data_IF_110114157122
#
_entry.id   IF_110114157122
#
_cell.length_a   1.000
_cell.length_b   1.000
_cell.length_c   1.000
_cell.angle_alpha   90.00
_cell.angle_beta   90.00
_cell.angle_gamma   90.00
#
_symmetry.space_group_name_H-M   'P 1'
#
loop_
_entity.id
_entity.type
_entity.pdbx_description
1 polymer ?
#
# COMPACT_ATOMS: atom_id res chain seq x y z
N UNK A 1 7.02 -15.21 20.86
CA UNK A 1 5.90 -14.65 20.99
C UNK A 1 4.51 -15.41 19.76
N UNK A 2 3.86 -15.60 19.87
CA UNK A 2 2.58 -16.07 19.71
C UNK A 2 1.91 -14.91 18.44
N UNK A 3 1.66 -14.51 17.51
CA UNK A 3 1.31 -13.25 17.31
C UNK A 3 -0.03 -13.57 17.30
N UNK A 4 -0.94 -12.57 18.65
CA UNK A 4 -1.94 -12.57 18.83
C UNK A 4 -2.83 -12.64 17.52
N UNK A 5 -3.84 -13.44 16.73
CA UNK A 5 -4.89 -13.14 16.10
C UNK A 5 -5.65 -11.93 15.96
N UNK A 6 -5.95 -11.38 15.21
CA UNK A 6 -6.52 -10.05 15.27
C UNK A 6 -8.43 -10.46 16.02
N UNK A 7 -8.41 -10.06 17.07
CA UNK A 7 -9.77 -10.74 17.15
C UNK A 7 -10.88 -9.72 16.93
N UNK A 8 -11.82 -10.09 15.51
CA UNK A 8 -12.93 -9.09 15.53
C UNK A 8 -13.87 -8.80 16.15
N UNK A 9 -13.70 -9.47 17.39
CA UNK A 9 -14.79 -9.72 18.42
C UNK A 9 -14.34 -8.46 19.47
N UNK A 10 -13.32 -8.21 19.57
CA UNK A 10 -12.72 -7.16 20.82
C UNK A 10 -12.90 -6.02 19.77
N UNK A 11 -12.21 -6.20 18.77
CA UNK A 11 -12.77 -4.67 17.63
C UNK A 11 -14.29 -4.38 17.96
N UNK A 12 -15.13 -5.09 17.87
CA UNK A 12 -15.69 -5.11 17.92
C UNK A 12 -17.27 -3.81 19.13
N UNK A 13 -16.12 -5.09 19.97
CA UNK A 13 -16.35 -4.54 21.39
C UNK A 13 -16.20 -2.72 21.84
N UNK A 14 -14.77 -2.79 21.50
CA UNK A 14 -14.28 -1.65 21.69
C UNK A 14 -14.72 -0.25 20.69
N UNK A 15 -15.13 -0.47 19.54
CA UNK A 15 -16.02 0.32 18.80
C UNK A 15 -17.43 0.40 19.43
N UNK A 16 -18.14 -0.06 20.56
CA UNK A 16 -19.66 -0.39 20.93
C UNK A 16 -20.32 -0.67 19.56
N UNK A 17 -19.75 -1.28 18.45
CA UNK A 17 -20.44 -1.91 17.72
C UNK A 17 -20.98 -3.31 17.64
N UNK A 18 -22.23 -3.72 17.27
CA UNK A 18 -22.99 -4.95 18.11
C UNK A 18 -22.04 -6.28 16.80
N UNK A 19 -21.71 -7.54 17.25
CA UNK A 19 -21.27 -8.64 16.48
C UNK A 19 -21.91 -8.94 15.26
N UNK A 20 -22.93 -8.75 15.39
CA UNK A 20 -24.33 -9.27 14.17
C UNK A 20 -24.12 -7.64 13.07
N UNK A 21 -23.90 -6.98 13.51
CA UNK A 21 -23.63 -5.45 12.88
C UNK A 21 -22.56 -5.34 12.11
N UNK A 22 -21.10 -5.63 12.50
CA UNK A 22 -19.68 -6.30 12.26
C UNK A 22 -20.15 -7.30 11.27
N UNK A 23 -20.80 -8.65 11.45
CA UNK A 23 -20.93 -9.75 10.53
C UNK A 23 -21.73 -9.19 9.03
N UNK A 24 -22.56 -8.07 9.50
CA UNK A 24 -23.86 -7.93 8.18
C UNK A 24 -22.70 -6.73 7.39
N UNK A 25 -21.73 -5.87 8.08
CA UNK A 25 -20.62 -5.11 6.89
C UNK A 25 -19.81 -5.58 6.40
N UNK A 26 -19.41 -6.91 7.41
CA UNK A 26 -18.26 -7.57 6.91
C UNK A 26 -18.44 -9.03 6.71
N UNK A 27 -18.66 -9.38 5.96
CA UNK A 27 -19.03 -10.93 5.46
C UNK A 27 -17.75 -11.73 6.54
N UNK A 28 -16.39 -11.39 6.10
CA UNK A 28 -15.65 -12.49 6.94
C UNK A 28 -14.45 -11.47 7.25
N UNK A 29 -13.46 -11.90 8.28
CA UNK A 29 -12.35 -11.36 8.77
C UNK A 29 -11.31 -10.94 8.01
N UNK A 30 -11.56 -11.72 6.64
CA UNK A 30 -10.55 -11.31 4.98
C UNK A 30 -10.92 -9.39 4.76
N UNK A 31 -12.09 -9.52 4.70
CA UNK A 31 -12.50 -8.42 4.37
C UNK A 31 -12.61 -6.97 5.17
N UNK A 32 -12.64 -7.24 6.12
CA UNK A 32 -12.86 -6.15 6.99
C UNK A 32 -11.48 -5.49 7.38
N UNK A 33 -10.16 -6.78 7.32
CA UNK A 33 -8.73 -6.43 7.32
C UNK A 33 -8.42 -6.25 5.94
N UNK A 34 -9.09 -6.22 5.11
CA UNK A 34 -9.00 -5.74 3.78
C UNK A 34 -9.06 -3.93 3.48
N UNK A 35 -10.16 -3.70 3.70
CA UNK A 35 -10.96 -2.62 4.14
C UNK A 35 -9.91 -1.65 4.84
N UNK A 36 -10.29 -2.33 5.93
CA UNK A 36 -8.70 -0.97 7.20
C UNK A 36 -7.26 -1.10 6.85
N UNK A 37 -7.00 -2.04 5.79
CA UNK A 37 -5.07 -2.02 5.54
C UNK A 37 -5.13 -1.00 3.95
N UNK A 38 -6.54 -1.19 3.19
CA UNK A 38 -6.79 -0.17 1.93
C UNK A 38 -7.05 1.25 2.75
N UNK A 39 -7.55 1.74 3.90
CA UNK A 39 -8.08 2.83 4.05
C UNK A 39 -6.52 3.58 4.99
N UNK A 40 -5.97 2.77 5.90
CA UNK A 40 -4.65 3.40 6.10
C UNK A 40 -3.58 3.42 5.25
N UNK A 41 -3.78 2.53 4.07
CA UNK A 41 -2.43 3.26 3.05
C UNK A 41 -2.94 3.93 2.17
N UNK A 42 -4.42 4.34 2.04
CA UNK A 42 -4.67 5.42 1.44
C UNK A 42 -4.51 6.78 2.10
N UNK A 43 -4.71 7.07 3.15
CA UNK A 43 -4.78 8.10 3.73
C UNK A 43 -3.38 8.39 3.93
N UNK A 44 -1.94 7.10 4.88
CA UNK A 44 -1.04 7.50 4.60
C UNK A 44 -0.12 8.00 3.45
N UNK A 45 -0.58 7.51 2.17
CA UNK A 45 -0.06 7.72 1.34
C UNK A 45 0.07 9.33 0.55
N UNK A 46 -1.48 9.55 0.78
CA UNK A 46 -1.84 11.28 0.71
C UNK A 46 -0.88 12.32 2.14
N UNK A 47 -1.25 11.76 2.86
CA UNK A 47 -0.07 12.76 4.16
C UNK A 47 0.68 12.73 3.76
N UNK A 48 1.93 11.95 3.45
CA UNK A 48 3.43 11.82 3.23
C UNK A 48 3.32 12.56 2.25
N UNK A 49 2.64 12.24 1.04
CA UNK A 49 2.49 13.64 -0.57
C UNK A 49 2.12 14.73 0.15
N UNK A 50 1.62 15.73 0.70
CA UNK A 50 1.67 16.55 1.55
C UNK A 50 2.84 16.99 2.13
N UNK A 51 3.15 16.22 2.90
CA UNK A 51 4.65 16.24 3.70
C UNK A 51 5.75 16.69 2.91
N UNK A 52 6.04 16.41 1.64
CA UNK A 52 7.22 16.10 1.05
C UNK A 52 7.04 17.67 0.17
N UNK A 53 5.58 18.09 -0.48
CA UNK A 53 5.72 19.40 -0.85
C UNK A 53 5.96 19.00 -2.50
N UNK A 54 6.29 20.37 -3.01
CA UNK A 54 6.80 20.42 -3.86
C UNK A 54 6.05 20.10 -5.56
N UNK A 55 6.09 19.59 -6.52
CA UNK A 55 5.25 19.08 -7.66
C UNK A 55 6.53 17.90 -8.67
N UNK A 56 5.53 17.45 -9.17
CA UNK A 56 6.19 16.67 -10.51
C UNK A 56 6.68 15.64 -9.93
N UNK A 57 7.38 15.24 -10.46
CA UNK A 57 8.05 13.42 -10.55
C UNK A 57 8.74 13.41 -9.50
N UNK A 58 9.67 14.43 -9.13
CA UNK A 58 10.28 14.35 -7.84
C UNK A 58 9.77 14.07 -6.51
N UNK A 59 8.60 15.13 -6.35
CA UNK A 59 7.49 15.30 -5.66
C UNK A 59 6.82 13.35 -5.47
N UNK A 60 6.27 13.16 -6.53
CA UNK A 60 5.90 11.79 -6.73
C UNK A 60 6.94 10.70 -6.15
N UNK A 61 7.88 10.52 -6.48
CA UNK A 61 8.94 9.33 -6.01
C UNK A 61 9.34 9.69 -4.62
N UNK A 62 9.45 10.94 -3.90
CA UNK A 62 9.87 11.03 -2.39
C UNK A 62 8.24 10.85 -2.06
N UNK A 63 7.29 11.02 -2.06
CA UNK A 63 6.33 10.23 -1.59
C UNK A 63 6.17 8.25 -1.46
N UNK A 64 6.18 8.36 -2.79
CA UNK A 64 6.11 6.89 -2.73
C UNK A 64 7.58 5.98 -1.92
N UNK A 65 8.91 6.61 -1.74
CA UNK A 65 9.57 6.20 -1.27
C UNK A 65 9.75 6.20 0.42
N UNK A 66 9.26 7.55 0.56
CA UNK A 66 8.74 7.46 2.33
C UNK A 66 7.83 6.48 2.62
N UNK A 67 6.68 6.38 1.63
CA UNK A 67 5.81 4.74 1.80
C UNK A 67 6.36 3.63 1.61
N UNK A 68 6.78 3.14 0.76
CA UNK A 68 7.62 2.33 0.60
C UNK A 68 8.50 1.49 1.88
N UNK A 69 9.35 2.50 2.77
CA UNK A 69 9.86 2.61 3.58
C UNK A 69 9.18 2.62 5.26
N UNK A 70 8.25 3.11 5.03
CA UNK A 70 7.38 3.37 6.43
C UNK A 70 6.96 1.69 6.42
N UNK A 71 6.59 1.06 5.08
CA UNK A 71 5.90 -0.32 5.10
C UNK A 71 6.61 -1.53 5.49
N UNK A 72 8.02 -0.98 4.59
CA UNK A 72 9.23 -1.99 5.22
C UNK A 72 9.74 -1.96 6.12
N UNK A 73 9.34 -0.94 7.38
CA UNK A 73 9.28 -1.02 8.76
C UNK A 73 8.20 -1.73 9.43
N UNK A 74 6.87 -1.46 9.40
CA UNK A 74 5.78 -1.94 9.26
C UNK A 74 5.75 -3.42 10.83
N UNK A 75 6.13 -3.23 11.67
CA UNK A 75 5.96 -4.31 12.89
C UNK A 75 4.91 -5.28 12.00
N UNK A 76 3.67 -4.61 12.07
CA UNK A 76 2.50 -5.43 12.26
C UNK A 76 2.27 -5.78 11.17
N UNK A 77 2.59 -5.52 10.01
CA UNK A 77 2.65 -5.89 8.33
C UNK A 77 3.46 -7.37 8.53
N UNK A 78 5.18 -6.76 9.00
CA UNK A 78 5.57 -7.67 8.96
C UNK A 78 5.09 -9.18 9.72
N UNK A 79 4.80 -8.95 10.68
CA UNK A 79 4.09 -9.76 11.94
C UNK A 79 3.25 -10.86 10.70
N UNK A 80 1.88 -10.46 10.22
CA UNK A 80 1.46 -10.84 9.27
C UNK A 80 1.65 -11.26 8.15
N UNK A 81 2.80 -11.05 7.46
CA UNK A 81 3.44 -11.61 6.27
C UNK A 81 4.19 -12.98 7.20
N UNK A 82 4.93 -13.24 8.11
CA UNK A 82 5.46 -14.10 8.39
C UNK A 82 4.32 -14.99 9.28
N UNK A 83 3.23 -14.98 10.13
CA UNK A 83 2.56 -16.04 10.36
C UNK A 83 1.52 -16.32 9.50
N UNK A 84 1.19 -15.22 8.81
CA UNK A 84 -0.23 -16.01 7.59
C UNK A 84 0.03 -14.99 6.52
N UNK A 85 1.03 -15.85 5.86
CA UNK A 85 1.89 -15.14 4.86
C UNK A 85 0.64 -15.39 3.38
N UNK A 86 0.20 -16.28 3.21
CA UNK A 86 -0.79 -17.01 2.36
C UNK A 86 -1.80 -15.60 2.30
N UNK A 87 -2.77 -15.97 3.34
CA UNK A 87 -3.59 -14.85 3.53
C UNK A 87 -3.24 -13.77 3.44
N UNK A 88 -2.04 -12.88 3.90
CA UNK A 88 -1.61 -11.72 3.75
C UNK A 88 -0.97 -11.44 2.18
N UNK A 89 -0.42 -12.14 1.35
CA UNK A 89 -0.33 -11.94 0.35
C UNK A 89 -1.90 -11.63 -0.79
N UNK A 90 -2.66 -12.73 -0.19
CA UNK A 90 -3.63 -12.95 -1.23
C UNK A 90 -4.72 -11.55 -0.27
N UNK A 91 -4.78 -10.88 0.58
CA UNK A 91 -5.25 -9.62 0.64
C UNK A 91 -4.79 -8.24 0.02
N UNK A 92 -3.57 -8.34 -0.16
CA UNK A 92 -2.75 -7.66 -0.10
C UNK A 92 -2.28 -7.08 -1.89
N UNK A 93 -2.42 -8.43 -2.21
CA UNK A 93 -1.66 -8.12 -3.96
C UNK A 93 -2.75 -8.99 -4.86
N UNK A 94 -4.26 -9.06 -4.50
CA UNK A 94 -4.95 -9.43 -5.36
C UNK A 94 -5.82 -8.28 -5.98
N UNK A 95 -5.83 -8.38 -7.65
CA UNK A 95 -6.38 -7.79 -7.93
C UNK A 95 -7.90 -7.98 -7.91
N UNK A 96 -8.50 -9.08 -7.44
CA UNK A 96 -10.04 -9.02 -6.76
C UNK A 96 -10.25 -8.75 -5.39
N UNK A 97 -9.11 -8.64 -4.88
CA UNK A 97 -9.16 -7.94 -3.45
C UNK A 97 -10.07 -6.71 -3.25
N UNK A 98 -9.66 -5.78 -1.89
CA UNK A 98 -10.09 -4.57 -1.58
C UNK A 98 -8.54 -3.82 -1.75
N UNK A 99 -7.54 -4.01 -1.10
CA UNK A 99 -6.36 -3.30 -0.41
C UNK A 99 -5.62 -3.00 -2.03
N UNK A 100 -5.26 -3.58 -2.96
CA UNK A 100 -4.66 -3.40 -4.20
C UNK A 100 -5.20 -2.66 -5.26
N UNK A 101 -5.95 -3.11 -5.49
CA UNK A 101 -7.22 -1.69 -6.64
C UNK A 101 -7.17 -0.64 -5.59
N UNK A 102 -7.57 -0.43 -4.57
CA UNK A 102 -7.83 1.04 -4.26
C UNK A 102 -6.02 1.61 -3.77
N UNK A 103 -5.47 0.91 -3.88
CA UNK A 103 -4.10 1.72 -3.71
C UNK A 103 -3.51 2.21 -5.07
N UNK A 104 -3.86 1.09 -6.33
CA UNK A 104 -4.10 1.34 -7.70
C UNK A 104 -4.41 2.62 -7.65
N UNK A 105 -5.97 2.72 -7.51
CA UNK A 105 -6.60 4.55 -7.40
C UNK A 105 -5.71 5.32 -7.00
N UNK A 106 -5.47 5.20 -5.48
CA UNK A 106 -4.98 6.17 -5.00
C UNK A 106 -3.40 7.15 -5.72
N UNK A 107 -2.65 6.61 -6.16
CA UNK A 107 -1.73 6.49 -6.42
C UNK A 107 -2.29 6.75 -7.86
N UNK A 108 -2.89 6.59 -8.72
CA UNK A 108 -3.27 7.31 -10.29
C UNK A 108 -3.98 8.41 -10.08
N UNK A 109 -4.83 8.96 -8.36
CA UNK A 109 -5.25 10.16 -8.20
C UNK A 109 -3.95 10.68 -7.80
N UNK A 110 -2.92 10.57 -7.24
CA UNK A 110 -1.87 11.57 -7.03
C UNK A 110 -1.14 12.18 -8.43
N UNK A 111 -0.62 10.80 -9.58
CA UNK A 111 -0.44 10.98 -10.74
C UNK A 111 -0.81 12.38 -11.46
N UNK A 112 -2.37 11.93 -11.48
CA UNK A 112 -3.43 12.97 -12.24
C UNK A 112 -3.44 14.45 -11.83
N UNK A 113 -3.21 14.26 -10.19
CA UNK A 113 -3.04 15.33 -9.88
C UNK A 113 -1.88 16.44 -10.05
N UNK A 114 -0.81 15.75 -10.09
CA UNK A 114 0.93 15.95 -11.09
C UNK A 114 0.63 16.30 -12.17
N UNK A 115 -0.13 15.71 -13.18
CA UNK A 115 -0.26 15.84 -14.66
C UNK A 115 -1.15 17.40 -14.86
N UNK A 116 -2.10 17.88 -13.76
CA UNK A 116 -2.83 18.93 -14.06
C UNK A 116 -1.72 20.18 -13.33
N UNK A 117 -0.58 20.09 -12.73
CA UNK A 117 -0.30 20.73 -12.15
C UNK A 117 1.34 21.19 -12.95
N UNK A 118 1.21 20.25 -13.84
CA UNK A 118 2.21 20.18 -15.96
C UNK A 118 2.92 19.02 -15.69
N UNK A 119 3.07 18.02 -14.66
CA UNK A 119 3.80 16.62 -14.80
C UNK A 119 3.65 16.10 -16.21
N UNK A 120 4.64 15.38 -17.12
CA UNK A 120 4.08 15.06 -17.96
C UNK A 120 4.93 13.55 -17.91
N UNK A 121 4.49 12.48 -18.49
CA UNK A 121 4.68 10.94 -18.39
C UNK A 121 4.55 10.04 -19.62
N UNK A 122 5.68 9.47 -20.11
CA UNK A 122 4.85 8.32 -21.25
C UNK A 122 3.79 7.67 -21.34
N UNK A 123 3.79 6.92 -19.83
CA UNK A 123 2.48 6.13 -19.75
C UNK A 123 1.32 6.95 -19.42
N UNK A 124 0.24 6.36 -19.52
CA UNK A 124 -0.98 6.64 -18.79
C UNK A 124 -1.15 6.72 -17.38
N UNK A 125 -1.80 7.21 -16.53
CA UNK A 125 -1.54 7.40 -15.35
C UNK A 125 -2.36 5.97 -14.43
N UNK A 126 -3.50 5.70 -15.41
CA UNK A 126 -3.55 3.58 -14.95
C UNK A 126 -2.48 3.32 -14.63
N UNK A 127 -2.18 3.03 -16.27
CA UNK A 127 -0.85 1.95 -16.30
C UNK A 127 0.46 2.38 -15.26
N UNK A 128 0.53 3.75 -15.22
CA UNK A 128 1.82 3.48 -14.75
C UNK A 128 1.57 3.67 -12.72
N UNK A 129 0.32 4.19 -12.10
CA UNK A 129 -0.09 3.75 -11.09
C UNK A 129 0.39 2.16 -11.01
N UNK A 130 -0.67 1.18 -11.83
CA UNK A 130 -0.50 0.06 -11.62
C UNK A 130 1.05 -0.46 -11.58
N UNK A 131 1.74 0.06 -12.66
CA UNK A 131 3.02 -0.68 -12.26
C UNK A 131 3.72 -0.44 -10.94
N UNK A 132 3.74 1.12 -10.55
CA UNK A 132 4.21 1.27 -9.41
C UNK A 132 3.55 0.55 -8.03
N UNK A 133 2.21 0.26 -8.16
CA UNK A 133 1.79 -0.57 -7.01
C UNK A 133 2.31 -2.01 -7.08
N UNK A 134 2.14 -2.49 -8.54
CA UNK A 134 2.68 -4.24 -8.46
C UNK A 134 4.48 -4.35 -8.04
N UNK A 135 5.48 -3.19 -8.63
CA UNK A 135 6.87 -3.38 -7.95
C UNK A 135 6.70 -3.26 -6.74
N UNK A 136 6.19 -2.29 -6.36
CA UNK A 136 6.20 -2.60 -4.72
C UNK A 136 5.79 -3.18 -4.17
N UNK A 137 4.72 -4.22 -4.24
CA UNK A 137 4.26 -5.61 -3.79
C UNK A 137 5.46 -6.61 -3.94
N UNK A 138 6.20 -6.54 -5.37
CA UNK A 138 7.09 -7.35 -5.46
C UNK A 138 8.45 -7.39 -4.76
N UNK A 139 8.47 -6.13 -4.66
CA UNK A 139 10.08 -5.70 -3.55
C UNK A 139 9.68 -5.74 -1.90
N UNK A 140 8.29 -5.32 -1.65
CA UNK A 140 7.98 -5.21 -0.14
C UNK A 140 7.43 -6.68 0.52
N UNK A 141 6.24 -7.18 -0.53
CA UNK A 141 6.05 -8.47 0.27
C UNK A 141 6.40 -9.64 -0.07
N UNK A 142 6.78 -9.78 -1.58
CA UNK A 142 7.31 -11.25 -1.87
C UNK A 142 8.86 -11.72 -1.19
N UNK A 143 9.35 -10.75 -0.87
CA UNK A 143 10.73 -10.41 -0.51
C UNK A 143 10.74 -10.65 1.03
N UNK A 144 9.79 -9.90 1.77
CA UNK A 144 9.38 -10.42 3.27
C UNK A 144 8.98 -11.66 3.60
N UNK A 145 8.21 -12.59 2.49
CA UNK A 145 7.91 -13.83 2.94
C UNK A 145 9.24 -14.75 2.21
N UNK A 146 10.08 -14.56 1.41
CA UNK A 146 11.08 -15.12 1.55
C UNK A 146 12.05 -14.66 2.13
N UNK A 147 11.87 -14.23 3.61
CA UNK A 147 12.57 -14.02 4.56
C UNK A 147 13.80 -13.24 4.09
N UNK A 148 13.86 -12.30 2.83
CA UNK A 148 14.43 -11.05 2.75
C UNK A 148 14.12 -9.83 2.87
N UNK A 149 14.80 -8.74 3.14
CA UNK A 149 14.59 -7.33 3.84
C UNK A 149 14.51 -6.68 1.89
N UNK A 150 12.97 -6.43 1.89
CA UNK A 150 13.35 -5.68 0.53
C UNK A 150 14.48 -4.71 0.15
N UNK A 151 14.15 -4.66 -1.01
CA UNK A 151 15.45 -3.42 -1.44
C UNK A 151 14.09 -2.04 -1.89
N UNK A 152 14.17 -1.55 -0.70
CA UNK A 152 13.50 0.02 -0.90
C UNK A 152 14.01 0.81 -1.95
N UNK A 153 15.69 0.73 -2.07
CA UNK A 153 16.08 1.75 -2.94
C UNK A 153 16.48 1.57 -4.18
N UNK A 154 16.28 0.21 -4.62
CA UNK A 154 16.41 -0.52 -5.93
C UNK A 154 15.09 -0.12 -6.13
N UNK A 155 13.73 -0.32 -5.22
CA UNK A 155 12.71 -0.02 -6.11
C UNK A 155 12.20 1.41 -6.37
N UNK A 156 13.29 1.67 -5.32
CA UNK A 156 13.30 3.70 -6.04
C UNK A 156 13.79 4.16 -7.00
N UNK A 157 15.02 3.56 -7.31
CA UNK A 157 15.73 3.62 -9.08
C UNK A 157 14.72 3.13 -9.98
N UNK A 158 14.05 2.08 -9.56
CA UNK A 158 12.50 1.95 -10.89
C UNK A 158 12.13 2.84 -10.87
N UNK A 159 11.34 3.02 -9.85
CA UNK A 159 10.42 4.26 -9.86
C UNK A 159 10.36 5.33 -10.22
N UNK A 160 11.92 5.78 -10.30
CA UNK A 160 12.47 7.12 -10.60
C UNK A 160 12.34 6.87 -12.26
N UNK A 161 13.15 5.85 -12.67
CA UNK A 161 12.82 5.66 -14.42
C UNK A 161 11.35 5.77 -14.74
N UNK A 162 10.57 4.85 -14.02
CA UNK A 162 9.10 4.71 -14.77
C UNK A 162 8.50 6.48 -14.62
N UNK A 163 8.54 7.24 -13.31
CA UNK A 163 8.66 8.83 -13.53
C UNK A 163 9.35 9.63 -14.23
N UNK A 164 10.51 8.88 -15.38
CA UNK A 164 10.90 9.69 -16.40
C UNK A 164 11.91 10.76 -15.83
N UNK A 165 12.74 10.03 -14.24
CA UNK A 165 13.79 10.44 -13.89
C UNK A 165 14.93 10.22 -13.89
N UNK A 166 16.30 10.68 -13.88
CA UNK A 166 17.76 9.72 -14.20
C UNK A 166 17.64 8.95 -12.65
N UNK A 167 17.32 7.56 -12.56
CA UNK A 167 18.29 6.76 -11.59
C UNK A 167 19.54 7.10 -11.06
N UNK A 168 19.73 7.65 -10.09
CA UNK A 168 20.97 8.09 -9.78
C UNK A 168 21.17 7.42 -8.68
#
# INVERSE_FOLDING_TARGET
>A
MAGERIDVQAIARELGIARATMHRWFRTRELLLGEVLAELGEQRIAILRERVGGHGALALLDAFDAFNRELAGAEGLRALLASEHELALRLLTSSAGVVQPRMVAAVQRLIEAEQRAGFETALAPDLLAYAIVRLAEAFLYNDAVAGVKGDTQRLRQIEAALLGLDPA
#
